data_IF_670500105933
#
_entry.id   IF_670500105933
#
_cell.length_a   1.000
_cell.length_b   1.000
_cell.length_c   1.000
_cell.angle_alpha   90.00
_cell.angle_beta   90.00
_cell.angle_gamma   90.00
#
_symmetry.space_group_name_H-M   'P 1'
#
loop_
_entity.id
_entity.type
_entity.pdbx_description
1 polymer ?
#
# COMPACT_ATOMS: atom_id res chain seq x y z
N UNK A 1 35.44 -61.63 28.59
CA UNK A 1 34.70 -60.77 29.50
C UNK A 1 33.97 -60.22 28.70
N UNK A 2 32.73 -59.52 28.83
CA UNK A 2 31.80 -58.64 28.46
C UNK A 2 32.05 -57.37 28.79
N UNK A 3 32.20 -56.50 27.94
CA UNK A 3 31.32 -54.89 28.65
C UNK A 3 31.10 -53.94 27.34
N UNK A 4 29.56 -53.81 27.86
CA UNK A 4 28.48 -53.08 27.35
C UNK A 4 28.75 -52.43 27.27
N UNK A 5 28.76 -51.12 26.13
CA UNK A 5 28.71 -49.29 26.14
C UNK A 5 27.93 -48.73 25.31
N UNK A 6 26.43 -48.60 25.83
CA UNK A 6 25.42 -48.13 25.33
C UNK A 6 25.66 -46.74 24.71
N UNK A 7 25.55 -46.30 23.62
CA UNK A 7 25.34 -44.82 23.38
C UNK A 7 23.84 -44.77 23.06
N UNK A 8 23.51 -43.74 23.68
CA UNK A 8 22.14 -42.87 23.87
C UNK A 8 22.49 -41.90 22.46
N UNK A 9 21.58 -41.72 21.35
CA UNK A 9 21.65 -40.98 20.60
C UNK A 9 20.71 -39.78 21.15
N UNK A 10 21.35 -38.26 20.91
CA UNK A 10 21.33 -37.58 21.34
C UNK A 10 20.07 -36.93 20.22
N UNK A 11 18.53 -36.92 20.81
CA UNK A 11 17.88 -36.21 20.13
C UNK A 11 17.61 -34.72 20.67
N UNK A 12 18.41 -33.79 19.04
CA UNK A 12 17.93 -32.72 19.04
C UNK A 12 16.79 -32.46 18.59
N UNK A 13 15.88 -32.11 19.57
CA UNK A 13 14.79 -31.21 19.63
C UNK A 13 15.17 -29.91 18.32
N UNK A 14 14.62 -29.58 17.11
CA UNK A 14 14.73 -28.53 16.63
C UNK A 14 13.79 -27.71 17.65
N UNK A 15 14.75 -26.05 18.04
CA UNK A 15 13.80 -25.14 18.80
C UNK A 15 13.17 -24.11 17.61
N UNK A 16 12.49 -24.18 17.64
CA UNK A 16 11.13 -23.26 16.46
C UNK A 16 11.64 -21.98 17.34
N UNK A 17 12.59 -21.73 16.34
CA UNK A 17 12.69 -19.80 16.72
C UNK A 17 11.31 -19.45 16.43
N UNK A 18 10.59 -18.41 17.45
CA UNK A 18 9.82 -17.86 17.43
C UNK A 18 9.71 -16.85 16.58
N UNK A 19 9.75 -16.41 14.95
CA UNK A 19 10.06 -15.61 14.20
C UNK A 19 8.59 -14.90 14.52
N UNK A 20 8.98 -14.63 15.72
CA UNK A 20 7.98 -12.97 15.96
C UNK A 20 8.54 -11.64 15.08
N UNK A 21 7.53 -11.36 13.96
CA UNK A 21 7.92 -10.35 13.04
C UNK A 21 8.28 -9.27 13.98
N UNK A 22 9.04 -8.47 13.46
CA UNK A 22 8.96 -6.79 14.14
C UNK A 22 8.05 -5.98 13.98
N UNK A 23 6.91 -6.18 15.13
CA UNK A 23 5.53 -5.98 14.94
C UNK A 23 5.92 -4.12 14.36
N UNK A 24 5.62 -3.16 13.52
CA UNK A 24 5.92 -1.98 12.98
C UNK A 24 5.73 -1.00 14.79
N UNK A 25 6.76 -0.01 15.02
CA UNK A 25 6.55 0.35 16.41
C UNK A 25 5.30 1.51 16.43
N UNK A 26 4.22 1.24 17.09
CA UNK A 26 2.93 2.01 17.02
C UNK A 26 1.83 1.01 16.21
N UNK A 27 0.71 0.87 16.44
CA UNK A 27 -0.81 0.49 16.36
C UNK A 27 -0.74 1.04 14.79
N UNK A 28 -0.90 0.45 13.89
CA UNK A 28 -1.59 1.42 12.05
C UNK A 28 -2.95 1.72 12.18
N UNK A 29 -3.15 2.46 11.54
CA UNK A 29 -4.46 3.74 11.58
C UNK A 29 -5.70 2.59 11.75
N UNK A 30 -6.58 2.41 12.54
CA UNK A 30 -7.70 1.90 12.39
C UNK A 30 -8.52 2.02 11.00
N UNK A 31 -9.02 0.13 10.57
CA UNK A 31 -9.26 0.33 9.04
C UNK A 31 -10.67 1.09 9.19
N UNK A 32 -11.45 1.21 10.18
CA UNK A 32 -12.80 2.28 10.25
C UNK A 32 -12.26 3.45 9.38
N UNK A 33 -11.75 4.10 10.21
CA UNK A 33 -10.83 5.66 10.17
C UNK A 33 -10.58 5.83 9.11
N UNK A 34 -9.46 5.10 8.17
CA UNK A 34 -9.03 4.62 6.35
C UNK A 34 -10.06 4.68 5.89
N UNK A 35 -11.14 3.82 6.19
CA UNK A 35 -12.37 3.82 5.22
C UNK A 35 -13.49 4.93 5.33
N UNK A 36 -13.38 5.63 6.38
CA UNK A 36 -14.35 6.51 6.38
C UNK A 36 -13.42 8.49 6.21
N UNK A 37 -12.20 8.06 5.56
CA UNK A 37 -11.39 9.56 5.37
C UNK A 37 -11.42 9.19 3.96
N UNK A 38 -11.24 8.57 3.55
CA UNK A 38 -11.00 8.06 1.90
C UNK A 38 -12.68 8.34 0.95
N UNK A 39 -13.91 7.77 2.04
CA UNK A 39 -15.13 8.12 1.46
C UNK A 39 -15.66 9.52 1.80
N UNK A 40 -15.21 10.61 2.48
CA UNK A 40 -15.03 11.73 2.32
C UNK A 40 -14.36 12.24 1.40
N UNK A 41 -13.14 11.67 1.10
CA UNK A 41 -12.69 12.19 -0.41
C UNK A 41 -12.51 12.14 -1.69
N UNK A 42 -13.28 10.80 -1.78
CA UNK A 42 -14.04 10.31 -2.97
C UNK A 42 -14.27 11.72 -4.21
N UNK A 43 -15.04 12.66 -3.74
CA UNK A 43 -15.30 13.47 -4.80
C UNK A 43 -14.00 14.69 -5.29
N UNK A 44 -13.06 14.95 -4.44
CA UNK A 44 -11.82 15.48 -4.43
C UNK A 44 -10.60 15.22 -4.83
N UNK A 45 -10.38 13.69 -4.74
CA UNK A 45 -9.62 12.59 -4.71
C UNK A 45 -8.39 13.01 -6.35
N UNK A 46 -9.01 12.73 -7.41
CA UNK A 46 -8.92 12.70 -8.92
C UNK A 46 -8.54 14.23 -9.32
N UNK A 47 -9.18 15.16 -8.36
CA UNK A 47 -8.25 16.29 -8.91
C UNK A 47 -6.75 16.67 -8.47
N UNK A 48 -6.25 15.77 -7.49
CA UNK A 48 -5.08 15.96 -6.79
C UNK A 48 -4.27 14.47 -6.75
N UNK A 49 -4.84 13.12 -7.75
CA UNK A 49 -4.23 11.97 -7.49
C UNK A 49 -3.06 12.01 -8.92
N UNK A 50 -2.05 12.74 -8.63
CA UNK A 50 -1.07 12.74 -9.99
C UNK A 50 -0.09 11.44 -9.38
N UNK A 51 0.43 11.88 -8.66
CA UNK A 51 1.47 10.73 -7.61
C UNK A 51 0.87 9.10 -8.15
N UNK A 52 -0.88 8.93 -7.70
CA UNK A 52 -1.64 7.70 -7.55
C UNK A 52 -1.60 7.75 -8.87
N UNK A 53 -1.85 8.26 -9.90
CA UNK A 53 -1.97 7.89 -11.82
C UNK A 53 -0.84 7.71 -12.38
N UNK A 54 0.52 8.22 -11.70
CA UNK A 54 1.77 7.67 -12.02
C UNK A 54 2.24 6.79 -11.34
N UNK A 55 1.94 6.33 -10.42
CA UNK A 55 2.79 4.98 -9.74
C UNK A 55 2.02 3.73 -10.32
N UNK A 56 0.72 3.69 -10.41
CA UNK A 56 -0.29 3.09 -10.90
C UNK A 56 -0.13 2.58 -12.28
N UNK A 57 0.35 3.54 -13.07
CA UNK A 57 0.63 3.48 -14.64
C UNK A 57 2.24 2.65 -14.96
N UNK A 58 3.44 3.08 -13.87
CA UNK A 58 4.38 2.60 -13.60
C UNK A 58 3.66 1.17 -13.51
N UNK A 59 3.15 1.00 -12.66
CA UNK A 59 2.97 -0.42 -12.17
C UNK A 59 1.84 -1.92 -13.13
N UNK A 60 1.32 -0.83 -14.00
CA UNK A 60 0.80 -1.23 -14.98
C UNK A 60 1.65 -1.62 -16.28
N UNK A 61 2.64 -1.05 -16.27
CA UNK A 61 3.21 -1.05 -16.97
C UNK A 61 4.16 -1.98 -17.25
N UNK A 62 4.51 -2.84 -15.90
CA UNK A 62 5.28 -4.00 -15.32
C UNK A 62 4.49 -5.02 -15.70
N UNK A 63 3.41 -5.36 -15.60
CA UNK A 63 2.89 -6.40 -16.27
C UNK A 63 3.35 -6.95 -17.41
N UNK A 64 3.66 -8.57 -17.78
CA UNK A 64 4.07 -9.19 -18.86
C UNK A 64 3.07 -8.42 -20.29
N UNK A 65 3.90 -8.77 -20.96
CA UNK A 65 3.01 -7.60 -22.64
C UNK A 65 2.09 -8.74 -23.19
N UNK A 66 2.41 -9.84 -23.12
CA UNK A 66 1.68 -11.50 -23.69
C UNK A 66 0.77 -11.63 -22.56
N UNK A 67 0.70 -11.15 -21.57
CA UNK A 67 -0.48 -11.51 -19.85
C UNK A 67 -1.73 -10.80 -20.53
N UNK A 68 -2.55 -11.48 -20.96
CA UNK A 68 -3.66 -11.71 -20.81
C UNK A 68 -5.27 -11.98 -19.62
N UNK A 69 -5.26 -11.45 -18.86
CA UNK A 69 -6.08 -12.07 -17.67
C UNK A 69 -7.44 -12.03 -18.41
N UNK A 70 -8.31 -12.99 -17.82
CA UNK A 70 -9.73 -13.39 -17.82
C UNK A 70 -10.53 -12.74 -16.99
N UNK A 71 -9.97 -12.38 -15.76
CA UNK A 71 -10.53 -12.30 -14.65
C UNK A 71 -9.41 -11.52 -13.48
N UNK A 72 -9.85 -9.83 -13.44
CA UNK A 72 -8.94 -9.35 -12.43
C UNK A 72 -9.97 -8.81 -11.50
N UNK A 73 -9.12 -8.38 -10.76
CA UNK A 73 -8.94 -7.66 -9.29
C UNK A 73 -8.13 -6.13 -9.30
N UNK A 74 -8.97 -5.45 -8.86
CA UNK A 74 -8.58 -4.35 -8.96
C UNK A 74 -8.50 -3.98 -7.40
N UNK A 75 -7.54 -4.10 -6.45
CA UNK A 75 -7.48 -3.76 -4.85
C UNK A 75 -7.11 -2.62 -4.39
N UNK A 76 -8.18 -2.08 -3.21
CA UNK A 76 -8.13 -0.36 -3.07
C UNK A 76 -8.34 -0.18 -4.30
N UNK A 77 -9.13 -0.44 -5.24
CA UNK A 77 -9.98 0.62 -7.02
C UNK A 77 -9.85 2.05 -6.83
N UNK A 78 -10.27 2.49 -5.28
CA UNK A 78 -10.35 4.29 -4.95
C UNK A 78 -11.71 4.83 -6.31
N UNK A 79 -11.34 6.08 -6.77
CA UNK A 79 -12.46 6.13 -7.70
C UNK A 79 -12.11 5.40 -9.05
N UNK A 80 -11.86 4.55 -8.71
CA UNK A 80 -11.87 3.32 -9.75
C UNK A 80 -11.50 3.44 -11.54
N UNK A 81 -10.04 4.68 -11.42
CA UNK A 81 -8.88 5.10 -12.22
C UNK A 81 -8.47 3.72 -13.00
N UNK A 82 -8.08 2.97 -12.24
CA UNK A 82 -7.13 1.76 -12.74
C UNK A 82 -8.18 0.50 -13.07
N UNK A 83 -9.28 0.47 -12.46
CA UNK A 83 -10.80 -0.21 -12.93
C UNK A 83 -11.02 0.19 -14.33
N UNK A 84 -11.10 1.32 -14.81
CA UNK A 84 -11.15 1.28 -15.96
C UNK A 84 -9.79 1.16 -17.26
N UNK A 85 -8.77 1.50 -16.53
CA UNK A 85 -7.47 1.57 -16.99
C UNK A 85 -6.97 0.10 -17.43
N UNK A 86 -7.31 -1.00 -17.02
CA UNK A 86 -7.58 -2.47 -17.04
C UNK A 86 -8.77 -2.76 -17.62
N UNK A 87 -10.20 -2.73 -17.26
CA UNK A 87 -10.85 -2.75 -18.26
C UNK A 87 -10.77 -2.13 -19.90
N UNK A 88 -9.98 -1.20 -20.23
CA UNK A 88 -9.31 -1.04 -21.63
C UNK A 88 -8.52 -1.29 -22.29
N UNK A 89 -7.35 -2.00 -21.02
CA UNK A 89 -6.14 -3.01 -21.40
C UNK A 89 -6.60 -4.30 -21.90
N UNK A 90 -7.26 -4.74 -21.28
CA UNK A 90 -7.88 -6.19 -21.30
C UNK A 90 -9.28 -6.25 -21.49
N UNK A 91 -10.06 -6.32 -23.22
CA UNK A 91 -11.18 -5.92 -23.29
C UNK A 91 -11.61 -7.18 -23.31
N UNK A 92 -12.88 -7.73 -23.06
CA UNK A 92 -13.74 -8.68 -22.83
C UNK A 92 -13.31 -9.89 -21.62
N UNK A 93 -12.38 -9.18 -20.65
CA UNK A 93 -12.11 -9.62 -19.78
C UNK A 93 -13.32 -8.97 -18.42
N UNK A 94 -13.49 -10.01 -17.56
CA UNK A 94 -14.15 -9.38 -16.35
C UNK A 94 -13.20 -8.89 -14.88
N UNK A 95 -14.02 -7.50 -14.67
CA UNK A 95 -13.13 -6.72 -13.52
C UNK A 95 -13.95 -6.71 -12.75
N UNK A 96 -13.32 -7.29 -11.34
CA UNK A 96 -14.01 -6.60 -9.99
C UNK A 96 -13.06 -5.47 -9.30
N UNK A 97 -13.84 -4.17 -8.77
CA UNK A 97 -13.06 -3.27 -8.29
C UNK A 97 -13.75 -3.76 -7.09
N UNK A 98 -12.57 -3.71 -5.93
CA UNK A 98 -12.66 -3.59 -4.44
C UNK A 98 -12.17 -2.66 -3.88
N UNK A 99 -12.91 -2.22 -2.65
CA UNK A 99 -12.43 -1.35 -1.69
C UNK A 99 -13.34 -1.59 -0.64
N UNK A 100 -12.64 -0.74 0.59
CA UNK A 100 -12.92 -0.46 1.83
C UNK A 100 -13.93 0.35 2.35
N UNK A 101 -13.55 1.48 1.74
CA UNK A 101 -14.09 2.56 1.39
C UNK A 101 -15.50 2.40 0.47
N UNK A 102 -16.66 2.64 0.92
CA UNK A 102 -17.64 2.24 0.28
C UNK A 102 -18.02 3.90 -0.15
N UNK A 103 -17.37 5.00 0.06
CA UNK A 103 -17.80 6.27 -0.63
C UNK A 103 -16.73 6.24 -1.96
N UNK A 104 -16.01 5.84 -1.99
CA UNK A 104 -15.07 5.77 -3.33
C UNK A 104 -15.25 4.58 -4.56
N UNK A 105 -16.31 3.76 -3.71
CA UNK A 105 -16.85 2.77 -4.90
C UNK A 105 -18.27 3.62 -5.26
N UNK A 106 -18.74 4.21 -4.59
CA UNK A 106 -20.21 4.84 -4.87
C UNK A 106 -20.04 5.95 -5.79
N UNK A 107 -18.46 6.50 -5.80
CA UNK A 107 -17.85 7.29 -7.02
C UNK A 107 -17.92 6.71 -7.94
N UNK A 108 -16.83 5.58 -7.98
CA UNK A 108 -16.29 4.79 -9.03
C UNK A 108 -16.98 4.02 -10.18
N UNK A 109 -18.29 3.70 -9.27
CA UNK A 109 -19.48 2.82 -10.21
C UNK A 109 -20.33 3.15 -11.27
N UNK A 110 -20.68 4.14 -11.10
CA UNK A 110 -21.35 5.28 -12.33
C UNK A 110 -20.17 5.73 -13.58
N UNK A 111 -18.79 5.43 -13.26
CA UNK A 111 -17.46 5.52 -13.93
C UNK A 111 -17.46 4.38 -14.99
N UNK A 112 -18.48 3.41 -14.34
CA UNK A 112 -17.78 2.10 -14.84
C UNK A 112 -15.92 1.36 -15.07
N UNK A 113 -15.83 0.53 -15.86
CA UNK A 113 -14.47 0.09 -16.01
C UNK A 113 -14.65 -1.45 -15.21
N UNK A 114 -15.37 -1.46 -14.44
CA UNK A 114 -15.48 -3.16 -14.08
C UNK A 114 -16.42 -3.85 -13.80
N UNK A 115 -16.87 -5.12 -13.90
CA UNK A 115 -18.03 -5.59 -13.61
C UNK A 115 -18.50 -5.74 -12.68
N UNK A 116 -18.49 -5.72 -11.57
CA UNK A 116 -18.52 -5.65 -10.28
C UNK A 116 -18.04 -4.89 -9.19
N UNK A 117 -18.22 -4.22 -8.46
CA UNK A 117 -18.05 -3.35 -7.42
C UNK A 117 -18.73 -3.52 -5.89
N UNK A 118 -17.48 -3.95 -5.00
CA UNK A 118 -17.73 -5.11 -4.34
C UNK A 118 -16.89 -4.21 -2.80
N UNK A 119 -17.25 -3.99 -1.91
CA UNK A 119 -16.94 -3.29 -0.95
C UNK A 119 -16.57 -4.76 0.37
N UNK A 120 -15.15 -4.52 0.85
CA UNK A 120 -14.31 -5.45 1.27
C UNK A 120 -12.98 -4.83 1.70
N UNK A 121 -12.16 -5.54 2.33
CA UNK A 121 -11.08 -5.78 3.32
C UNK A 121 -10.15 -6.90 2.06
N UNK A 122 -8.96 -6.32 2.03
CA UNK A 122 -7.68 -6.61 1.55
C UNK A 122 -7.10 -8.18 1.97
N UNK A 123 -7.07 -7.73 3.28
CA UNK A 123 -6.68 -9.00 4.59
C UNK A 123 -7.75 -10.10 4.62
N UNK A 124 -8.94 -10.28 4.10
CA UNK A 124 -10.05 -10.90 3.88
C UNK A 124 -11.00 -11.35 2.64
N UNK A 125 -10.39 -11.39 1.78
CA UNK A 125 -11.17 -10.95 0.46
C UNK A 125 -12.60 -11.95 -0.05
N UNK A 126 -13.96 -11.37 -0.05
CA UNK A 126 -15.01 -12.10 -0.13
C UNK A 126 -14.83 -12.62 -1.79
N UNK A 127 -13.84 -13.30 -1.97
CA UNK A 127 -13.47 -13.69 -3.31
C UNK A 127 -13.30 -16.01 -2.93
N UNK A 128 -13.92 -16.42 -4.31
CA UNK A 128 -13.58 -17.74 -4.17
C UNK A 128 -12.24 -17.84 -4.39
N UNK A 129 -11.74 -18.80 -4.30
CA UNK A 129 -10.29 -19.77 -4.07
C UNK A 129 -9.81 -19.67 -6.07
N UNK A 130 -8.77 -19.41 -6.19
CA UNK A 130 -8.54 -19.92 -8.18
C UNK A 130 -9.61 -19.22 -8.54
N UNK A 131 -9.82 -17.98 -8.50
CA UNK A 131 -11.04 -17.16 -8.83
C UNK A 131 -10.49 -16.07 -10.49
N UNK A 132 -9.36 -15.42 -10.19
CA UNK A 132 -8.55 -13.94 -10.40
C UNK A 132 -7.42 -14.48 -11.13
N UNK A 133 -7.34 -14.13 -12.07
CA UNK A 133 -5.99 -14.36 -12.77
C UNK A 133 -5.15 -13.47 -13.04
N UNK A 134 -5.60 -11.91 -12.16
CA UNK A 134 -4.48 -10.84 -12.13
C UNK A 134 -5.28 -10.37 -10.66
N UNK A 135 -4.05 -9.70 -10.04
CA UNK A 135 -5.09 -8.97 -8.53
C UNK A 135 -3.79 -7.87 -8.79
N UNK A 136 -4.40 -6.47 -9.26
CA UNK A 136 -3.48 -5.37 -9.19
C UNK A 136 -3.94 -4.21 -8.03
N UNK A 137 -3.20 -3.42 -7.40
CA UNK A 137 -3.32 -2.59 -6.47
C UNK A 137 -2.16 -1.76 -6.24
N UNK A 138 -2.53 -0.54 -6.55
CA UNK A 138 -1.93 0.58 -6.56
C UNK A 138 -2.17 1.45 -5.36
N UNK A 139 -1.16 1.79 -4.17
CA UNK A 139 -1.21 2.58 -3.26
C UNK A 139 -2.15 2.14 -2.02
N UNK A 140 -2.52 1.02 -2.25
CA UNK A 140 -3.49 0.91 -0.97
C UNK A 140 -2.90 -0.15 0.15
N UNK A 141 -2.20 -1.18 0.07
CA UNK A 141 -1.74 -2.13 0.77
C UNK A 141 -0.96 -1.80 1.82
N UNK A 142 -0.79 -0.46 1.69
CA UNK A 142 -0.01 0.35 3.03
C UNK A 142 -0.72 0.30 4.29
N UNK A 143 -1.85 0.24 3.82
CA UNK A 143 -3.18 0.79 4.88
C UNK A 143 -3.75 -0.90 5.75
N UNK A 144 -3.45 -1.82 5.10
CA UNK A 144 -2.82 -3.14 5.78
C UNK A 144 -2.41 -3.38 6.82
N UNK A 145 -3.13 -3.43 8.14
CA UNK A 145 -2.11 -3.86 9.64
C UNK A 145 -1.20 -5.43 9.00
N UNK A 146 -1.64 -6.56 8.75
CA UNK A 146 -1.49 -7.43 8.21
C UNK A 146 -1.56 -7.99 6.72
N UNK A 147 0.56 -7.39 6.67
CA UNK A 147 0.88 -7.77 4.89
C UNK A 147 0.75 -8.89 4.62
N UNK A 148 1.02 -10.09 5.43
CA UNK A 148 1.04 -11.68 4.93
C UNK A 148 -0.29 -11.92 5.10
N UNK A 149 -1.05 -11.62 5.48
CA UNK A 149 -3.11 -12.06 4.88
C UNK A 149 -2.99 -11.56 4.31
N UNK A 150 -2.38 -10.13 3.69
CA UNK A 150 -3.06 -9.58 1.87
C UNK A 150 -2.06 -10.97 1.21
N UNK A 151 -0.79 -11.59 1.35
CA UNK A 151 0.31 -12.27 0.31
C UNK A 151 -0.84 -13.78 0.47
N UNK A 152 -1.51 -14.28 1.76
CA UNK A 152 -1.96 -15.12 1.54
C UNK A 152 -3.59 -14.99 1.14
N UNK A 153 -4.42 -14.04 1.21
CA UNK A 153 -5.72 -13.78 0.20
C UNK A 153 -5.23 -14.05 -1.20
N UNK A 154 -4.08 -13.23 -1.42
CA UNK A 154 -3.77 -13.16 -3.13
C UNK A 154 -3.29 -14.19 -3.35
N UNK A 155 -2.88 -14.98 -2.89
CA UNK A 155 -2.03 -16.80 -3.33
C UNK A 155 -3.39 -17.58 -3.09
N UNK A 156 -4.50 -17.32 -2.30
CA UNK A 156 -5.81 -18.27 -2.34
C UNK A 156 -6.37 -17.70 -3.92
N UNK A 157 -6.84 -16.78 -3.69
CA UNK A 157 -7.93 -16.03 -4.78
C UNK A 157 -6.83 -16.30 -6.43
N UNK A 158 -6.14 -15.91 -6.27
CA UNK A 158 -5.33 -16.08 -7.90
C UNK A 158 -5.01 -17.80 -8.46
N UNK A 159 -4.92 -17.90 -9.24
CA UNK A 159 -5.34 -19.17 -10.43
C UNK A 159 -3.55 -19.57 -10.58
N UNK A 160 -3.46 -21.15 -10.34
CA UNK A 160 -2.19 -21.29 -10.75
C UNK A 160 -1.44 -20.52 -11.72
N UNK A 161 -0.25 -19.73 -11.71
CA UNK A 161 0.39 -18.66 -13.23
C UNK A 161 -0.35 -17.63 -13.07
N UNK A 162 -1.31 -17.18 -11.97
CA UNK A 162 -1.86 -15.34 -11.40
C UNK A 162 -1.08 -14.75 -10.51
N UNK A 163 -1.19 -13.45 -11.16
CA UNK A 163 -0.24 -12.11 -10.83
C UNK A 163 -0.54 -11.25 -9.83
N UNK A 164 -0.19 -11.18 -9.15
CA UNK A 164 -0.15 -9.93 -7.80
C UNK A 164 0.66 -9.13 -8.08
N UNK A 165 0.35 -8.02 -8.62
CA UNK A 165 1.24 -6.93 -8.98
C UNK A 165 0.67 -5.91 -8.03
N UNK A 166 1.36 -5.04 -7.29
CA UNK A 166 1.50 -4.42 -6.21
C UNK A 166 1.99 -3.05 -6.16
N UNK A 167 1.59 -1.45 -5.89
CA UNK A 167 2.74 -0.57 -5.43
C UNK A 167 2.36 0.03 -4.17
N UNK A 168 2.93 0.37 -3.15
CA UNK A 168 2.84 0.69 -1.97
C UNK A 168 4.10 1.30 -1.40
N UNK A 169 3.46 2.34 -0.47
CA UNK A 169 4.61 3.09 0.11
C UNK A 169 5.44 2.39 1.20
N UNK A 170 6.81 2.99 1.89
CA UNK A 170 7.38 2.72 2.23
C UNK A 170 8.02 3.31 3.05
N UNK A 171 9.11 3.03 4.38
CA UNK A 171 10.31 4.52 5.04
C UNK A 171 10.87 4.97 4.18
N UNK A 172 10.88 6.46 4.41
CA UNK A 172 11.56 7.36 3.79
C UNK A 172 10.78 8.52 2.69
N UNK A 173 9.13 7.90 2.95
CA UNK A 173 8.10 8.50 2.54
C UNK A 173 7.53 9.69 3.13
N UNK A 174 7.92 10.87 2.91
CA UNK A 174 7.65 12.08 3.40
C UNK A 174 8.79 12.68 4.39
N UNK A 175 9.60 12.21 4.48
CA UNK A 175 10.65 12.59 5.33
C UNK A 175 11.08 14.10 5.32
N UNK A 176 10.63 14.72 4.35
CA UNK A 176 11.05 16.52 4.92
C UNK A 176 9.76 16.96 5.58
N UNK A 177 8.43 16.93 5.50
CA UNK A 177 7.61 16.71 6.28
C UNK A 177 7.67 16.69 7.73
N UNK A 178 8.22 14.80 7.94
CA UNK A 178 7.93 14.62 8.90
C UNK A 178 9.28 15.23 9.76
N UNK A 179 10.31 15.73 9.52
CA UNK A 179 11.56 16.06 9.84
C UNK A 179 11.71 17.59 10.36
N UNK A 180 10.95 18.43 9.30
CA UNK A 180 10.37 19.72 9.82
C UNK A 180 9.26 19.66 11.03
N UNK A 181 8.08 18.63 11.18
CA UNK A 181 7.55 18.47 12.33
C UNK A 181 8.37 18.26 13.36
N UNK A 182 9.22 17.08 13.40
CA UNK A 182 10.14 17.22 14.20
C UNK A 182 10.98 18.40 14.86
N UNK A 183 11.31 19.51 14.21
CA UNK A 183 11.32 20.77 14.88
C UNK A 183 10.66 21.68 15.74
N UNK A 184 9.29 21.42 15.13
CA UNK A 184 8.35 22.20 15.79
C UNK A 184 7.40 21.01 17.12
N UNK A 185 7.16 20.19 16.90
CA UNK A 185 6.91 19.39 17.89
C UNK A 185 7.36 17.72 18.00
N UNK A 186 6.89 17.15 19.51
CA UNK A 186 7.15 15.73 19.26
C UNK A 186 5.91 15.05 18.82
N UNK A 187 4.93 15.29 18.35
CA UNK A 187 3.85 14.47 17.65
C UNK A 187 4.23 14.09 16.50
N UNK A 188 3.88 12.54 16.17
CA UNK A 188 3.25 11.86 14.59
C UNK A 188 2.48 12.82 13.69
N UNK A 189 2.72 13.52 12.72
CA UNK A 189 2.28 13.99 12.22
C UNK A 189 2.24 13.21 10.08
N UNK A 190 3.21 12.58 10.06
CA UNK A 190 3.17 11.72 8.90
C UNK A 190 2.85 10.38 9.36
N UNK A 191 2.39 9.45 8.62
CA UNK A 191 1.76 8.01 8.48
C UNK A 191 2.92 7.31 8.37
N UNK A 192 2.92 6.18 9.45
CA UNK A 192 3.81 5.37 8.77
C UNK A 192 4.07 4.43 8.62
N UNK A 193 4.64 4.01 7.27
CA UNK A 193 5.17 3.05 6.23
C UNK A 193 5.80 1.81 6.91
N UNK A 194 6.01 0.37 6.33
CA UNK A 194 6.30 -0.76 6.43
C UNK A 194 8.46 -0.46 5.73
N UNK A 195 9.07 -0.83 6.65
CA UNK A 195 10.43 -1.00 5.57
C UNK A 195 10.52 -1.71 4.71
N UNK A 196 11.44 -0.88 3.33
CA UNK A 196 11.50 -1.94 1.94
C UNK A 196 12.05 -3.69 2.42
N UNK A 197 12.77 -3.27 3.50
CA UNK A 197 13.28 -4.78 4.18
C UNK A 197 12.02 -6.00 4.26
N UNK A 198 11.55 -5.04 5.21
CA UNK A 198 9.93 -5.93 5.32
C UNK A 198 9.42 -6.22 4.33
N UNK A 199 8.94 -5.69 3.26
CA UNK A 199 8.06 -6.04 1.84
C UNK A 199 8.86 -7.49 1.25
N UNK A 200 10.38 -7.21 1.47
CA UNK A 200 11.35 -8.12 1.05
C UNK A 200 11.13 -9.51 1.64
N UNK A 201 11.13 -9.67 3.20
CA UNK A 201 10.74 -10.75 4.03
C UNK A 201 9.90 -11.54 3.88
N UNK A 202 8.45 -10.73 3.78
CA UNK A 202 7.33 -11.02 3.70
C UNK A 202 7.38 -11.66 2.43
N UNK A 203 7.50 -11.17 1.22
CA UNK A 203 7.00 -11.80 0.17
C UNK A 203 7.91 -12.64 -0.38
N UNK A 204 9.11 -12.87 -0.43
CA UNK A 204 10.04 -14.19 -0.12
C UNK A 204 9.40 -15.35 1.08
N UNK A 205 8.75 -14.94 1.70
CA UNK A 205 8.18 -15.88 2.62
C UNK A 205 7.39 -16.37 1.77
N UNK A 206 6.04 -15.93 1.75
CA UNK A 206 4.71 -16.25 0.55
C UNK A 206 5.25 -17.80 0.18
N UNK A 207 4.11 -17.49 -0.01
CA UNK A 207 4.19 -19.10 -1.41
C UNK A 207 3.67 -18.19 -2.88
N UNK A 208 3.87 -17.13 -2.90
CA UNK A 208 4.26 -16.40 -3.95
C UNK A 208 5.68 -16.46 -5.00
N UNK A 209 5.77 -16.88 -5.87
CA UNK A 209 7.30 -16.71 -6.11
C UNK A 209 7.34 -14.84 -6.86
N UNK A 210 8.44 -14.26 -6.10
CA UNK A 210 8.84 -12.98 -6.17
C UNK A 210 9.43 -12.74 -8.05
N UNK A 211 8.85 -12.24 -9.19
CA UNK A 211 9.43 -12.21 -10.47
C UNK A 211 10.06 -10.42 -10.51
N UNK A 212 9.51 -9.64 -9.71
CA UNK A 212 10.41 -8.20 -9.48
C UNK A 212 10.07 -7.55 -8.12
N UNK A 213 10.83 -6.70 -7.44
CA UNK A 213 10.78 -6.31 -5.95
C UNK A 213 11.56 -5.11 -6.25
N UNK A 214 10.91 -4.09 -6.31
CA UNK A 214 11.63 -2.79 -6.60
C UNK A 214 11.56 -1.71 -5.36
N UNK A 215 12.31 -0.59 -5.14
CA UNK A 215 12.27 0.86 -3.85
C UNK A 215 12.45 1.82 -5.17
N UNK A 216 11.65 2.58 -5.18
CA UNK A 216 12.24 3.66 -6.40
C UNK A 216 11.30 4.50 -5.66
N UNK A 217 12.06 5.95 -5.76
CA UNK A 217 11.51 7.38 -5.07
C UNK A 217 10.74 8.40 -6.48
N UNK A 218 9.91 8.66 -5.85
CA UNK A 218 8.93 9.58 -6.44
C UNK A 218 9.14 11.16 -6.12
N UNK A 219 9.59 12.27 -6.76
CA UNK A 219 9.59 13.67 -6.17
C UNK A 219 8.82 14.49 -6.44
N UNK A 220 8.08 14.82 -5.78
CA UNK A 220 7.46 16.14 -6.51
C UNK A 220 7.79 17.52 -5.77
N UNK A 221 7.09 18.11 -6.10
CA UNK A 221 7.60 19.56 -6.21
C UNK A 221 6.90 20.74 -5.86
N UNK A 222 6.21 21.20 -4.43
CA UNK A 222 5.16 21.91 -4.00
C UNK A 222 5.47 23.50 -4.45
N UNK A 223 4.92 24.42 -4.37
CA UNK A 223 4.81 26.36 -4.16
C UNK A 223 5.75 26.08 -2.42
N UNK A 224 4.95 25.68 -1.72
CA UNK A 224 4.49 25.66 -0.09
C UNK A 224 4.03 24.55 0.99
N UNK A 225 4.60 24.72 1.52
CA UNK A 225 4.21 23.33 2.17
C UNK A 225 2.44 23.47 2.89
N UNK A 226 1.91 24.32 2.28
CA UNK A 226 0.11 24.43 2.66
C UNK A 226 -0.17 23.72 1.20
N UNK A 227 -0.05 23.63 0.21
CA UNK A 227 -0.05 23.26 -0.47
C UNK A 227 0.10 21.57 -0.86
N UNK A 228 1.22 21.35 0.18
CA UNK A 228 1.34 19.91 -0.33
C UNK A 228 0.20 19.37 1.12
N UNK A 229 0.48 20.11 2.02
CA UNK A 229 -0.79 19.87 3.52
C UNK A 229 -2.01 19.21 3.08
N UNK A 230 -2.58 20.52 2.47
CA UNK A 230 -3.80 20.38 1.13
C UNK A 230 -3.81 19.49 0.54
N UNK A 231 -2.90 18.86 -0.57
CA UNK A 231 -3.03 17.67 -1.14
C UNK A 231 -3.38 16.21 -0.44
N UNK A 232 -2.91 16.28 0.28
CA UNK A 232 -2.63 15.36 1.23
C UNK A 232 -4.15 15.14 2.00
N UNK A 233 -4.73 15.99 2.91
CA UNK A 233 -6.18 16.13 3.21
C UNK A 233 -7.39 15.69 1.69
N UNK A 234 -7.01 16.23 0.40
CA UNK A 234 -7.75 16.35 -0.70
C UNK A 234 -7.90 14.74 -1.31
N UNK A 235 -6.65 14.21 -0.69
CA UNK A 235 -6.86 12.53 -1.24
C UNK A 235 -7.11 11.72 0.21
N UNK A 236 -7.57 12.39 1.08
CA UNK A 236 -7.79 11.72 2.45
C UNK A 236 -6.80 10.96 3.43
N UNK A 237 -5.40 10.75 2.80
CA UNK A 237 -4.44 9.77 2.93
C UNK A 237 -3.42 10.86 4.19
N UNK A 238 -4.00 12.21 4.69
CA UNK A 238 -3.31 12.81 5.86
C UNK A 238 -3.40 11.48 7.16
N UNK A 239 -2.74 12.04 8.25
CA UNK A 239 -2.10 11.76 9.40
C UNK A 239 -3.32 11.00 10.04
N UNK A 240 -3.45 9.71 9.85
CA UNK A 240 -4.82 8.54 10.89
C UNK A 240 -3.64 7.93 11.66
N UNK A 241 -2.66 8.20 11.87
CA UNK A 241 -2.09 7.47 12.90
C UNK A 241 -3.01 7.53 14.56
N UNK A 242 -2.91 6.45 15.70
CA UNK A 242 -2.93 6.92 16.86
C UNK A 242 -1.81 8.08 17.59
N UNK A 243 -2.84 8.44 18.27
CA UNK A 243 -1.79 9.69 19.10
C UNK A 243 -1.66 10.93 18.40
N UNK A 244 -2.36 11.08 17.26
CA UNK A 244 -2.28 12.70 16.26
C UNK A 244 -2.54 13.21 17.29
N UNK A 245 -2.49 15.27 17.05
CA UNK A 245 -2.66 15.69 17.88
C UNK A 245 -4.39 16.33 17.18
N UNK A 246 -4.84 16.18 18.45
CA UNK A 246 -6.59 16.39 18.52
C UNK A 246 -6.55 18.01 18.20
N UNK A 247 -7.23 18.41 17.30
CA UNK A 247 -7.96 19.53 17.64
C UNK A 247 -7.67 20.44 15.93
N UNK A 248 -7.47 21.82 16.18
CA UNK A 248 -6.51 22.09 15.39
C UNK A 248 -5.36 22.86 15.45
N UNK A 249 -4.51 22.72 14.82
CA UNK A 249 -2.51 23.05 14.69
C UNK A 249 -2.79 24.53 14.94
N UNK A 250 -2.05 25.42 15.79
CA UNK A 250 -2.07 26.74 16.16
C UNK A 250 -1.34 27.33 15.43
N UNK A 251 -1.32 28.76 15.06
CA UNK A 251 -0.80 29.32 14.07
C UNK A 251 0.50 29.21 14.39
N UNK A 252 1.27 29.41 15.69
CA UNK A 252 2.33 29.65 15.97
C UNK A 252 3.14 27.83 15.27
N UNK A 253 2.74 26.83 15.25
CA UNK A 253 3.45 25.67 15.06
C UNK A 253 3.12 25.37 13.38
N UNK A 254 2.09 26.07 12.80
CA UNK A 254 2.05 26.08 11.65
C UNK A 254 3.16 26.94 10.98
N UNK A 255 3.61 28.04 11.47
CA UNK A 255 4.39 29.06 11.38
C UNK A 255 5.86 28.38 11.21
N UNK A 256 6.25 27.47 12.59
CA UNK A 256 7.56 26.67 12.84
C UNK A 256 7.45 26.07 11.52
N UNK A 257 6.79 25.23 11.42
CA UNK A 257 6.49 24.12 10.28
C UNK A 257 6.67 24.54 8.75
N UNK A 258 6.26 25.80 8.21
CA UNK A 258 6.75 26.88 7.11
C UNK A 258 8.04 26.74 7.20
N UNK A 259 8.65 27.76 8.38
CA UNK A 259 10.12 27.84 8.65
C UNK A 259 11.05 26.31 8.41
N UNK A 260 10.76 25.37 9.31
CA UNK A 260 11.20 24.30 9.05
C UNK A 260 11.32 23.76 7.67
N UNK A 261 10.73 23.67 6.52
CA UNK A 261 10.53 22.58 5.66
C UNK A 261 11.04 23.53 4.71
N UNK A 262 11.16 25.28 4.61
CA UNK A 262 12.15 26.06 3.96
C UNK A 262 13.64 25.27 3.59
N UNK A 263 13.86 24.87 4.48
CA UNK A 263 15.51 24.15 4.45
C UNK A 263 15.45 23.00 3.22
N UNK A 264 14.40 22.67 3.07
CA UNK A 264 14.57 21.38 1.92
C UNK A 264 14.36 22.18 0.43
N UNK A 265 14.04 23.47 0.57
CA UNK A 265 13.65 24.13 -1.04
C UNK A 265 14.75 24.50 -1.93
N UNK A 266 14.41 23.30 -3.24
CA UNK A 266 14.97 23.56 -4.58
C UNK A 266 14.89 24.71 -5.86
N UNK A 267 15.20 24.53 -6.64
CA UNK A 267 15.05 25.05 -7.97
C UNK A 267 13.71 25.05 -8.15
N UNK A 268 13.21 24.19 -8.20
CA UNK A 268 11.81 23.58 -8.49
C UNK A 268 10.23 23.45 -7.60
N UNK A 269 10.92 24.05 -6.28
CA UNK A 269 9.86 24.45 -5.34
C UNK A 269 10.34 23.41 -4.21
N UNK A 270 9.76 23.29 -2.95
CA UNK A 270 9.74 21.96 -2.20
C UNK A 270 9.26 20.76 -2.77
N UNK A 271 10.66 20.01 -2.59
CA UNK A 271 10.29 18.52 -2.54
C UNK A 271 9.22 17.74 -1.46
N UNK A 272 8.75 16.72 -1.66
CA UNK A 272 7.75 15.85 -0.89
C UNK A 272 7.99 14.30 -1.90
N UNK A 273 9.29 13.50 -1.08
CA UNK A 273 9.74 12.24 -1.26
C UNK A 273 8.55 11.28 -0.83
N UNK A 274 8.07 10.61 -2.28
CA UNK A 274 7.89 9.03 -1.68
C UNK A 274 8.79 8.47 -2.34
N UNK A 275 8.67 6.80 -0.68
CA UNK A 275 9.25 5.78 -1.66
C UNK A 275 8.40 4.89 -1.89
N UNK A 276 8.34 4.66 -2.98
CA UNK A 276 7.20 3.45 -3.48
C UNK A 276 8.23 2.08 -3.84
N UNK A 277 7.37 1.45 -3.00
CA UNK A 277 7.83 -0.28 -3.57
C UNK A 277 6.73 -0.65 -5.01
N UNK A 278 7.39 -1.23 -5.73
CA UNK A 278 6.51 -1.79 -6.71
C UNK A 278 6.87 -3.54 -6.94
N UNK A 279 5.66 -4.40 -6.54
CA UNK A 279 6.15 -5.81 -6.90
C UNK A 279 5.70 -6.51 -7.81
N UNK A 280 6.12 -7.32 -8.45
CA UNK A 280 5.45 -8.46 -9.47
C UNK A 280 5.72 -9.74 -8.79
N UNK A 281 4.46 -10.31 -8.18
CA UNK A 281 4.54 -11.68 -7.67
C UNK A 281 3.84 -12.98 -8.41
N UNK A 282 4.29 -14.34 -8.78
CA UNK A 282 2.93 -15.10 -9.29
C UNK A 282 2.83 -15.99 -9.07
N UNK A 283 1.67 -16.75 -9.03
CA UNK A 283 1.23 -18.60 -8.51
C UNK A 283 1.59 -19.17 -9.01
N UNK A 284 2.68 -20.40 -8.10
CA UNK A 284 3.07 -21.26 -8.88
C UNK A 284 2.38 -22.34 -9.51
N UNK A 285 2.55 -23.12 -10.67
CA UNK A 285 1.71 -23.72 -11.73
C UNK A 285 1.26 -24.98 -10.56
#
# INVERSE_FOLDING_TARGET
MVWRGRSRPFCMSPAMTDLSLPNLPGALPDKRQVAASFSRAAASYDSVAELQRDVGSQLLGRLPQDFVPQRWLDLGCGTGHFSRALGERFPGSHGVALDIAEGMLNHARPLGGATYFVAGDAERLPLQDSSCDLIFSSLAVQWCADFDAVLSEAFRVLKPGGIFAFASLCVGTLFELRDSWREVDGMVHVNRFREFGVYQQLCAASALNVVSLQNLAHVLHYPDVRSLTHELKALGAHNLNPGRPGGLTGRARILGLIEAYEQFRQAQGLPATYQVVYAVLEKPL
#
